data_IF_878825719431
#
_entry.id   IF_878825719431
#
_cell.length_a   1.000
_cell.length_b   1.000
_cell.length_c   1.000
_cell.angle_alpha   90.00
_cell.angle_beta   90.00
_cell.angle_gamma   90.00
#
_symmetry.space_group_name_H-M   'P 1'
#
loop_
_entity.id
_entity.type
_entity.pdbx_description
1 polymer ?
#
# COMPACT_ATOMS: atom_id res chain seq x y z
N UNK A 1 -8.12 6.47 16.04
CA UNK A 1 -7.70 5.10 16.50
C UNK A 1 -8.42 4.04 15.58
N UNK A 2 -8.45 4.44 14.21
CA UNK A 2 -9.05 3.40 13.31
C UNK A 2 -8.16 3.06 12.44
N UNK A 3 -6.32 3.71 12.21
CA UNK A 3 -5.88 3.50 10.83
C UNK A 3 -5.02 2.16 11.02
N UNK A 4 -4.89 1.52 12.59
CA UNK A 4 -4.13 0.50 12.04
C UNK A 4 -4.46 -0.62 11.60
N UNK A 5 -5.74 -0.87 12.38
CA UNK A 5 -7.01 -2.03 11.59
C UNK A 5 -7.33 -2.17 10.42
N UNK A 6 -7.09 -1.11 9.75
CA UNK A 6 -7.89 -0.93 8.39
C UNK A 6 -6.82 -1.29 7.17
N UNK A 7 -5.04 -0.83 8.01
CA UNK A 7 -4.02 -0.95 7.27
C UNK A 7 -3.82 -2.36 7.16
N UNK A 8 -4.32 -3.39 8.59
CA UNK A 8 -3.65 -5.02 8.24
C UNK A 8 -4.44 -5.47 7.24
N UNK A 9 -6.11 -5.06 6.97
CA UNK A 9 -6.67 -5.43 6.32
C UNK A 9 -6.21 -5.02 4.98
N UNK A 10 -6.13 -3.89 4.44
CA UNK A 10 -5.20 -3.79 3.40
C UNK A 10 -4.31 -4.43 2.99
N UNK A 11 -3.35 -4.96 3.60
CA UNK A 11 -2.04 -5.80 3.68
C UNK A 11 -2.69 -7.01 3.16
N UNK A 12 -3.40 -7.55 4.32
CA UNK A 12 -3.77 -8.59 4.30
C UNK A 12 -4.44 -9.30 3.00
N UNK A 13 -5.70 -8.14 2.33
CA UNK A 13 -5.90 -8.37 1.23
C UNK A 13 -5.64 -8.22 -0.49
N UNK A 14 -4.12 -7.74 0.41
CA UNK A 14 -2.87 -8.11 -1.14
C UNK A 14 -2.09 -8.87 -0.89
N UNK A 15 -2.18 -10.28 0.49
CA UNK A 15 -1.54 -10.99 0.60
C UNK A 15 -0.39 -11.20 1.34
N UNK A 16 0.01 -9.46 1.79
CA UNK A 16 1.19 -8.98 2.18
C UNK A 16 1.22 -9.29 3.62
N UNK A 17 2.06 -10.07 4.42
CA UNK A 17 2.38 -10.13 5.83
C UNK A 17 3.64 -9.26 5.87
N UNK A 18 3.95 -8.02 5.56
CA UNK A 18 4.93 -7.72 6.06
C UNK A 18 4.36 -6.31 5.61
N UNK A 19 4.49 -5.00 6.43
CA UNK A 19 4.50 -3.55 6.34
C UNK A 19 5.34 -2.72 5.01
N UNK A 20 4.78 -2.57 4.06
CA UNK A 20 5.96 -2.03 2.94
C UNK A 20 6.51 -0.50 3.99
N UNK A 21 7.97 -0.57 3.91
CA UNK A 21 8.38 0.85 4.33
C UNK A 21 8.44 1.67 2.97
N UNK A 22 7.96 1.35 1.49
CA UNK A 22 8.13 2.55 0.95
C UNK A 22 7.59 2.45 -0.58
N UNK A 23 6.90 2.99 -1.21
CA UNK A 23 6.45 2.65 -2.78
C UNK A 23 6.88 1.05 -3.20
N UNK A 24 8.49 2.02 -3.78
CA UNK A 24 8.81 0.66 -4.36
C UNK A 24 8.92 -0.81 -3.89
N UNK A 25 9.36 -0.46 -2.25
CA UNK A 25 8.88 -2.07 -1.26
C UNK A 25 7.31 -2.65 -1.43
N UNK A 26 6.46 -1.50 -1.71
CA UNK A 26 4.76 -2.39 -1.59
C UNK A 26 4.80 -3.14 -3.27
N UNK A 27 5.02 -2.42 -4.46
CA UNK A 27 5.09 -3.01 -5.56
C UNK A 27 5.77 -4.27 -5.87
N UNK A 28 7.35 -4.23 -5.41
CA UNK A 28 7.92 -5.05 -5.34
C UNK A 28 7.18 -6.70 -4.51
N UNK A 29 6.82 -6.17 -3.22
CA UNK A 29 5.73 -7.30 -2.51
C UNK A 29 4.75 -7.75 -2.90
N UNK A 30 3.67 -6.81 -3.72
CA UNK A 30 2.69 -6.78 -4.26
C UNK A 30 2.78 -7.51 -5.70
N UNK A 31 4.22 -7.57 -6.13
CA UNK A 31 4.49 -8.14 -7.57
C UNK A 31 4.68 -9.92 -7.31
N UNK A 32 5.30 -9.68 -5.87
CA UNK A 32 5.66 -11.34 -5.52
C UNK A 32 4.17 -12.14 -5.54
N UNK A 33 3.30 -11.39 -4.53
CA UNK A 33 1.70 -12.17 -4.53
C UNK A 33 0.92 -11.99 -5.70
N UNK A 34 1.23 -11.24 -6.57
CA UNK A 34 -0.11 -11.15 -7.62
C UNK A 34 0.95 -11.15 -8.88
N UNK A 35 0.71 -12.42 -9.49
CA UNK A 35 1.38 -12.20 -11.27
C UNK A 35 0.61 -11.81 -12.33
N UNK A 36 1.47 -10.66 -12.93
CA UNK A 36 0.96 -9.98 -13.96
C UNK A 36 -0.21 -10.23 -14.87
N UNK A 37 -0.67 -11.72 -14.82
CA UNK A 37 -1.23 -12.73 -15.62
C UNK A 37 -2.46 -12.37 -14.78
N UNK A 38 -2.78 -12.18 -13.69
CA UNK A 38 -4.42 -11.85 -13.17
C UNK A 38 -4.40 -10.23 -12.88
N UNK A 39 -5.66 -10.12 -13.07
CA UNK A 39 -6.73 -9.37 -12.81
C UNK A 39 -6.65 -8.29 -11.43
N UNK A 40 -6.57 -7.43 -11.14
CA UNK A 40 -7.16 -7.67 -9.54
C UNK A 40 -8.17 -7.40 -9.80
N UNK A 41 -8.90 -7.75 -8.56
CA UNK A 41 -10.54 -7.61 -7.78
C UNK A 41 -10.53 -5.99 -7.55
N UNK A 42 -11.73 -5.41 -7.24
CA UNK A 42 -11.64 -3.91 -6.77
C UNK A 42 -11.47 -4.07 -5.71
N UNK A 43 -11.16 -5.10 -4.76
CA UNK A 43 -11.01 -5.41 -3.37
C UNK A 43 -9.23 -4.77 -3.31
N UNK A 44 -8.67 -5.98 -4.37
CA UNK A 44 -6.94 -5.16 -4.30
C UNK A 44 -6.80 -4.48 -4.59
N UNK A 45 -7.62 -3.17 -5.41
CA UNK A 45 -7.31 -1.85 -6.42
C UNK A 45 -7.57 -1.64 -5.20
N UNK A 46 -8.14 -0.90 -4.05
CA UNK A 46 -8.78 -0.15 -3.12
C UNK A 46 -7.62 0.10 -2.08
N UNK A 47 -7.58 -1.44 -1.77
CA UNK A 47 -6.26 -1.88 -0.90
C UNK A 47 -4.54 -1.10 -0.86
N UNK A 48 -4.47 -1.63 -2.04
CA UNK A 48 -3.66 -0.96 -2.62
C UNK A 48 -3.20 0.46 -2.21
N UNK A 49 -4.47 1.15 -3.51
CA UNK A 49 -4.27 2.55 -3.12
C UNK A 49 -3.83 3.13 -1.82
N UNK A 50 -4.91 2.84 -0.72
CA UNK A 50 -4.84 2.94 0.75
C UNK A 50 -3.83 2.98 1.17
N UNK A 51 -3.09 1.68 0.88
CA UNK A 51 -1.51 1.61 1.73
C UNK A 51 -0.32 2.42 0.52
N UNK A 52 -0.46 2.87 -0.66
CA UNK A 52 0.03 4.17 -1.41
C UNK A 52 -0.15 5.43 -0.74
N UNK A 53 -1.03 5.42 -0.35
CA UNK A 53 -1.50 6.83 0.14
C UNK A 53 -1.14 7.26 1.51
N UNK A 54 -0.89 5.77 2.30
CA UNK A 54 -0.87 6.20 3.54
C UNK A 54 0.94 6.25 3.76
N UNK A 55 1.55 5.70 3.01
CA UNK A 55 3.30 5.65 2.37
C UNK A 55 3.85 6.83 1.70
N UNK A 56 2.22 7.89 1.26
CA UNK A 56 2.60 9.49 0.94
C UNK A 56 2.70 9.86 2.10
N UNK A 57 1.24 10.35 2.95
CA UNK A 57 0.72 10.53 3.68
C UNK A 57 1.97 10.64 5.27
N UNK A 58 2.59 9.59 5.56
CA UNK A 58 3.25 8.85 6.29
C UNK A 58 4.86 9.35 5.93
N UNK A 59 4.98 10.09 4.63
CA UNK A 59 6.75 10.34 4.07
C UNK A 59 6.12 11.92 3.91
N UNK A 60 5.20 12.80 3.47
CA UNK A 60 5.24 14.25 3.74
C UNK A 60 4.82 15.08 4.75
N UNK A 61 5.77 14.80 5.23
CA UNK A 61 6.40 15.54 6.80
C UNK A 61 7.45 16.38 6.21
N UNK A 62 8.32 16.25 5.22
CA UNK A 62 9.16 16.76 5.25
C UNK A 62 9.50 17.50 3.45
N UNK A 63 8.27 18.07 2.68
CA UNK A 63 8.44 19.02 1.24
C UNK A 63 7.61 19.94 1.46
N UNK A 64 8.53 20.98 1.94
CA UNK A 64 7.83 22.41 1.42
C UNK A 64 7.81 22.43 0.75
N UNK A 65 6.40 22.45 -0.59
CA UNK A 65 6.81 22.93 -1.74
C UNK A 65 6.74 24.71 -1.66
N UNK A 66 7.78 24.94 -2.04
CA UNK A 66 8.07 26.76 -2.23
C UNK A 66 7.51 26.51 -3.87
N UNK A 67 6.43 27.86 -3.36
CA UNK A 67 6.24 28.42 -4.69
C UNK A 67 6.70 29.92 -4.10
#
# INVERSE_FOLDING_TARGET
>A
MGSSTEHRAALAALGLNTKPRSRQDLARLVARCHPASQPWSAVQTAAYRRVWEELESGGAADVPVAA
#
